data_IF_431795704112
#
_entry.id   IF_431795704112
#
_cell.length_a   1.000
_cell.length_b   1.000
_cell.length_c   1.000
_cell.angle_alpha   90.00
_cell.angle_beta   90.00
_cell.angle_gamma   90.00
#
_symmetry.space_group_name_H-M   'P 1'
#
loop_
_entity.id
_entity.type
_entity.pdbx_description
1 polymer ?
#
# COMPACT_ATOMS: atom_id res chain seq x y z
N UNK A 1 10.37 18.67 9.64
CA UNK A 1 11.08 17.10 9.23
C UNK A 1 10.21 16.47 8.65
N UNK A 2 9.93 15.38 7.77
CA UNK A 2 9.40 14.22 7.20
C UNK A 2 10.36 13.21 7.25
N UNK A 3 10.15 12.29 7.61
CA UNK A 3 10.67 10.92 7.31
C UNK A 3 10.40 9.84 8.52
N UNK A 4 11.10 8.31 8.57
CA UNK A 4 10.99 7.92 9.52
C UNK A 4 10.66 8.01 11.12
N UNK A 5 10.20 7.16 11.79
CA UNK A 5 10.06 7.28 13.29
C UNK A 5 11.17 8.08 14.02
N UNK A 6 12.44 7.91 14.06
CA UNK A 6 13.98 7.86 14.13
C UNK A 6 14.41 9.47 13.63
N UNK A 7 13.55 10.04 12.99
CA UNK A 7 14.00 11.46 12.11
C UNK A 7 13.07 12.63 12.81
N UNK A 8 11.92 11.63 13.33
CA UNK A 8 10.72 12.99 13.48
C UNK A 8 11.41 13.17 15.11
N UNK A 9 11.93 11.88 15.78
CA UNK A 9 12.07 11.78 17.45
C UNK A 9 13.56 12.86 17.21
N UNK A 10 14.35 12.68 16.36
CA UNK A 10 15.45 13.24 16.31
C UNK A 10 15.49 15.20 16.27
N UNK A 11 14.17 15.62 15.42
CA UNK A 11 13.69 16.83 15.38
C UNK A 11 13.31 17.61 16.49
N UNK A 12 12.19 16.41 17.12
CA UNK A 12 11.57 17.36 18.26
C UNK A 12 12.67 17.32 19.56
N UNK A 13 13.78 16.66 19.72
CA UNK A 13 14.40 16.15 20.49
C UNK A 13 16.27 17.22 20.03
N UNK A 14 15.78 17.92 19.00
CA UNK A 14 16.88 18.99 18.62
C UNK A 14 16.99 20.12 19.42
N UNK A 15 16.05 20.10 20.69
CA UNK A 15 15.84 21.87 21.11
C UNK A 15 15.78 23.13 20.53
N UNK A 16 15.21 22.73 19.42
CA UNK A 16 14.62 23.96 18.38
C UNK A 16 12.68 23.61 17.99
N UNK A 17 12.36 24.53 17.93
CA UNK A 17 10.82 24.25 17.11
C UNK A 17 10.88 23.33 16.16
N UNK A 18 9.71 22.43 15.74
CA UNK A 18 10.11 21.14 14.98
C UNK A 18 8.68 21.10 14.35
N UNK A 19 8.18 20.66 13.22
CA UNK A 19 6.53 20.40 12.85
C UNK A 19 7.73 18.92 12.09
N UNK A 20 7.42 17.05 13.29
CA UNK A 20 7.45 16.34 12.35
C UNK A 20 6.80 15.62 11.88
N UNK A 21 6.70 15.43 10.50
CA UNK A 21 6.04 14.11 9.99
C UNK A 21 6.21 12.95 10.24
N UNK A 22 5.86 11.48 10.22
CA UNK A 22 6.04 10.18 10.51
C UNK A 22 5.96 9.35 9.42
N UNK A 23 6.81 8.21 9.27
CA UNK A 23 6.37 7.54 7.85
C UNK A 23 4.52 7.56 7.50
N UNK A 24 4.48 7.02 6.55
CA UNK A 24 2.73 7.14 5.96
C UNK A 24 2.48 5.20 5.42
N UNK A 25 1.57 5.36 5.04
CA UNK A 25 1.01 3.87 4.82
C UNK A 25 -0.52 3.88 4.14
N UNK A 26 -0.17 4.36 2.86
CA UNK A 26 -0.85 4.52 1.57
C UNK A 26 -1.83 3.52 1.59
N UNK A 27 -2.99 3.76 1.81
CA UNK A 27 -4.61 2.43 1.23
C UNK A 27 -4.90 3.17 0.83
N UNK A 28 -5.34 1.83 -0.67
CA UNK A 28 -6.89 2.25 -1.59
C UNK A 28 -7.56 1.43 -1.47
N UNK A 29 -9.02 2.14 -1.62
CA UNK A 29 -10.09 1.15 -2.11
C UNK A 29 -10.10 1.03 -3.25
N UNK A 30 -10.99 -0.25 -3.83
CA UNK A 30 -11.68 -0.08 -5.12
C UNK A 30 -13.27 -0.61 -4.53
N UNK A 31 -13.70 0.28 -5.15
CA UNK A 31 -15.40 0.11 -4.81
C UNK A 31 -15.76 -0.87 -6.28
N UNK A 32 -16.93 -1.39 -6.23
CA UNK A 32 -17.57 -2.24 -7.60
C UNK A 32 -18.01 -1.55 -8.56
N UNK A 33 -18.17 -0.28 -8.24
CA UNK A 33 -18.48 0.60 -9.49
C UNK A 33 -17.50 1.49 -10.22
N UNK A 34 -16.34 1.05 -10.08
CA UNK A 34 -14.70 2.07 -10.01
C UNK A 34 -14.83 1.63 -11.37
N UNK A 35 -14.06 2.91 -12.03
CA UNK A 35 -13.76 1.47 -13.13
C UNK A 35 -12.38 1.20 -13.24
N UNK A 36 -12.48 -0.37 -13.10
CA UNK A 36 -11.52 -0.86 -12.68
C UNK A 36 -10.44 -1.10 -13.69
N UNK A 37 -10.06 -0.97 -14.77
CA UNK A 37 -8.84 -0.83 -15.36
C UNK A 37 -8.25 0.42 -15.41
N UNK A 38 -9.23 1.20 -15.35
CA UNK A 38 -7.78 2.94 -14.99
C UNK A 38 -7.46 2.69 -13.13
N UNK A 39 -8.15 2.50 -12.23
CA UNK A 39 -7.73 2.01 -11.16
C UNK A 39 -6.79 1.18 -11.23
N UNK A 40 -6.33 -0.01 -11.78
CA UNK A 40 -5.66 -1.04 -11.68
C UNK A 40 -4.50 -0.01 -12.32
N UNK A 41 -4.29 0.31 -13.39
CA UNK A 41 -3.27 1.15 -14.26
C UNK A 41 -2.84 2.78 -13.77
N UNK A 42 -3.44 3.14 -13.06
CA UNK A 42 -2.81 4.26 -11.62
C UNK A 42 -2.49 3.65 -10.60
N UNK A 43 -3.07 2.50 -9.87
CA UNK A 43 -2.25 2.01 -8.97
C UNK A 43 -0.43 1.51 -9.65
N UNK A 44 -0.64 0.52 -10.54
CA UNK A 44 0.27 -0.16 -11.03
C UNK A 44 1.49 1.20 -11.13
N UNK A 45 1.11 2.24 -12.25
CA UNK A 45 1.99 3.87 -12.71
C UNK A 45 2.74 4.38 -11.57
N UNK A 46 1.66 4.37 -10.24
CA UNK A 46 2.08 5.02 -9.28
C UNK A 46 3.15 3.72 -8.04
N UNK A 47 2.82 3.17 -8.30
CA UNK A 47 3.49 1.89 -7.28
C UNK A 47 5.01 1.46 -7.81
N UNK A 48 4.76 2.07 -9.03
CA UNK A 48 6.46 1.65 -10.14
C UNK A 48 7.33 2.71 -10.31
N UNK A 49 6.45 3.91 -10.04
CA UNK A 49 7.26 5.20 -10.09
C UNK A 49 8.51 5.63 -8.60
N UNK A 50 9.27 5.50 -9.22
CA UNK A 50 10.62 5.41 -8.25
C UNK A 50 10.70 4.20 -7.78
N UNK A 51 10.34 3.07 -8.16
CA UNK A 51 10.55 1.27 -7.69
C UNK A 51 9.32 2.08 -6.51
N UNK A 52 8.58 2.37 -6.46
CA UNK A 52 7.71 2.62 -4.73
C UNK A 52 8.49 3.16 -3.26
N UNK A 53 9.40 4.04 -3.75
CA UNK A 53 10.17 4.53 -2.70
C UNK A 53 9.26 5.63 -2.17
N UNK A 54 8.26 6.26 -2.98
CA UNK A 54 7.63 7.55 -2.52
C UNK A 54 7.09 7.03 -1.70
N UNK A 55 6.69 7.60 -0.49
CA UNK A 55 6.06 7.72 0.73
C UNK A 55 4.72 7.79 0.59
N UNK A 56 4.10 8.38 -0.79
CA UNK A 56 2.92 8.58 -0.86
C UNK A 56 2.33 7.64 -2.11
N UNK A 57 3.37 6.47 -2.45
CA UNK A 57 2.83 5.28 -3.54
C UNK A 57 2.02 4.22 -2.36
N UNK A 58 1.06 3.91 -2.99
CA UNK A 58 0.01 2.45 -2.23
C UNK A 58 0.88 1.57 -1.88
N UNK A 59 0.54 1.37 -0.39
CA UNK A 59 1.51 -0.11 0.36
C UNK A 59 0.24 -1.22 0.33
N UNK A 60 -0.91 -1.08 0.05
CA UNK A 60 -2.22 -1.57 0.43
C UNK A 60 -2.88 -1.50 -0.66
N UNK A 61 -3.89 -2.49 -1.48
CA UNK A 61 -5.61 -2.52 -1.92
C UNK A 61 -6.58 -3.17 -1.23
N UNK A 62 -7.50 -2.61 -1.01
CA UNK A 62 -9.02 -3.13 -0.13
C UNK A 62 -9.77 -3.34 -1.78
N UNK A 63 -10.15 -4.58 -2.39
CA UNK A 63 -11.03 -4.44 -2.92
C UNK A 63 -12.17 -5.41 -2.50
N UNK A 64 -13.19 -5.06 -2.92
CA UNK A 64 -14.69 -5.31 -2.50
C UNK A 64 -14.84 -6.78 -3.51
N UNK A 65 -15.21 -7.78 -2.82
CA UNK A 65 -15.54 -9.25 -3.07
C UNK A 65 -16.08 -9.08 -4.77
N UNK A 66 -16.92 -8.81 -4.91
CA UNK A 66 -17.52 -8.53 -6.16
C UNK A 66 -17.07 -8.60 -7.16
N UNK A 67 -15.71 -7.37 -7.26
CA UNK A 67 -14.55 -7.58 -8.06
C UNK A 67 -13.64 -7.33 -8.08
N UNK A 68 -13.22 -8.16 -7.03
CA UNK A 68 -11.55 -8.92 -6.20
C UNK A 68 -11.56 -10.13 -7.66
N UNK A 69 -11.69 -10.77 -8.53
CA UNK A 69 -11.28 -11.72 -9.16
C UNK A 69 -10.94 -10.93 -10.33
N UNK A 70 -11.57 -9.70 -11.17
CA UNK A 70 -11.33 -9.15 -12.27
C UNK A 70 -10.43 -7.92 -11.41
N UNK A 71 -10.18 -7.44 -10.65
CA UNK A 71 -8.76 -6.62 -10.63
C UNK A 71 -8.03 -7.37 -10.10
N UNK A 72 -7.92 -8.58 -9.94
CA UNK A 72 -6.64 -9.84 -9.63
C UNK A 72 -6.38 -9.96 -11.31
N UNK A 73 -7.32 -10.16 -11.93
CA UNK A 73 -6.61 -10.10 -13.32
C UNK A 73 -5.68 -9.31 -13.74
N UNK A 74 -6.81 -8.10 -14.08
CA UNK A 74 -6.48 -6.77 -14.12
C UNK A 74 -4.78 -6.52 -14.16
N UNK A 75 -4.18 -6.68 -13.00
CA UNK A 75 -3.42 -7.03 -12.08
C UNK A 75 -1.83 -7.43 -12.49
N UNK A 76 -2.61 -8.89 -12.84
CA UNK A 76 -1.64 -10.08 -13.53
C UNK A 76 -1.40 -9.78 -15.11
N UNK A 77 -2.54 -8.70 -16.15
CA UNK A 77 -2.02 -8.68 -17.11
C UNK A 77 -1.29 -7.30 -16.97
N UNK A 78 -0.84 -6.73 -16.06
CA UNK A 78 -0.33 -5.26 -16.10
C UNK A 78 0.67 -5.96 -15.28
N UNK A 79 1.10 -6.90 -15.63
CA UNK A 79 2.65 -7.98 -15.05
C UNK A 79 2.94 -7.58 -13.44
N UNK A 80 1.43 -7.87 -12.45
CA UNK A 80 1.61 -8.62 -10.67
C UNK A 80 2.20 -9.57 -11.41
N UNK A 81 3.03 -10.13 -10.23
CA UNK A 81 2.79 -11.50 -9.75
C UNK A 81 2.56 -11.74 -8.35
N UNK A 82 1.62 -13.03 -8.28
CA UNK A 82 0.90 -12.93 -6.94
C UNK A 82 1.65 -14.38 -6.47
N UNK A 83 2.35 -13.94 -5.09
CA UNK A 83 3.49 -14.77 -4.07
C UNK A 83 2.23 -15.65 -3.58
N UNK A 84 2.65 -16.72 -3.43
CA UNK A 84 2.32 -17.87 -2.22
C UNK A 84 2.58 -17.95 -1.00
N UNK A 85 2.02 -18.31 -0.13
CA UNK A 85 2.32 -18.40 1.55
C UNK A 85 3.68 -18.48 1.69
N UNK A 86 5.01 -19.41 0.42
CA UNK A 86 6.04 -19.77 1.21
C UNK A 86 7.32 -18.48 0.42
N UNK A 87 6.51 -18.15 -1.06
CA UNK A 87 7.40 -16.87 -1.39
C UNK A 87 6.87 -15.80 -0.78
N UNK A 88 5.72 -15.36 -0.03
CA UNK A 88 5.62 -14.54 0.42
C UNK A 88 6.29 -14.16 2.12
N UNK A 89 6.50 -14.94 2.70
CA UNK A 89 7.22 -15.36 3.95
C UNK A 89 8.78 -15.05 3.71
N UNK A 90 9.42 -15.65 2.36
CA UNK A 90 10.80 -15.43 2.12
C UNK A 90 11.07 -13.62 1.53
N UNK A 91 10.62 -13.20 0.75
CA UNK A 91 10.11 -12.17 0.71
C UNK A 91 9.89 -10.59 1.75
N UNK A 92 9.02 -11.44 2.86
CA UNK A 92 8.94 -10.58 3.96
C UNK A 92 10.65 -10.78 4.89
N UNK A 93 11.23 -11.77 4.72
CA UNK A 93 12.51 -11.80 5.68
C UNK A 93 13.19 -10.81 4.87
N UNK A 94 13.29 -10.86 3.87
CA UNK A 94 13.95 -9.62 3.04
C UNK A 94 13.86 -7.98 3.42
N UNK A 95 12.22 -8.08 3.13
CA UNK A 95 12.01 -6.27 3.88
C UNK A 95 11.53 -5.49 5.27
N UNK A 96 11.24 -6.73 5.60
CA UNK A 96 10.41 -6.43 7.41
C UNK A 96 11.40 -6.33 8.38
N UNK A 97 11.47 -5.37 9.20
CA UNK A 97 12.34 -5.45 10.30
C UNK A 97 11.23 -5.57 11.50
N UNK A 98 11.24 -7.18 12.14
CA UNK A 98 9.91 -7.40 13.17
C UNK A 98 10.19 -6.42 14.44
N UNK A 99 11.46 -6.02 14.94
CA UNK A 99 11.99 -4.60 15.85
C UNK A 99 11.15 -3.78 15.88
N UNK A 100 11.45 -3.34 14.57
CA UNK A 100 10.42 -1.97 14.64
C UNK A 100 9.54 -1.91 13.68
N UNK A 101 8.80 -2.65 12.90
CA UNK A 101 8.11 -2.79 11.68
C UNK A 101 8.04 -1.79 10.93
N UNK A 102 9.49 -1.61 10.27
CA UNK A 102 9.87 -0.45 9.14
C UNK A 102 10.36 -1.95 8.62
N UNK A 103 10.93 -0.87 7.51
CA UNK A 103 11.78 -1.39 5.90
C UNK A 103 12.87 -1.47 6.44
N UNK A 104 13.23 -3.02 5.53
CA UNK A 104 14.76 -3.13 5.74
C UNK A 104 15.58 -2.25 4.34
N UNK A 105 16.49 -1.25 4.85
CA UNK A 105 17.28 -0.77 3.85
C UNK A 105 17.68 -0.86 2.38
N UNK A 106 18.53 -2.62 2.23
CA UNK A 106 18.63 -3.16 1.11
C UNK A 106 17.40 -3.29 0.12
N UNK A 107 16.04 -3.03 0.97
CA UNK A 107 14.60 -3.85 0.13
C UNK A 107 14.13 -2.54 -0.66
N UNK A 108 14.71 -1.23 0.02
CA UNK A 108 13.82 0.11 -0.34
C UNK A 108 14.66 0.47 -1.80
N UNK A 109 13.27 0.74 -2.66
CA UNK A 109 13.27 1.08 -4.28
C UNK A 109 13.95 -0.13 -5.09
N UNK A 110 13.77 -1.26 -4.68
CA UNK A 110 14.28 -1.85 -5.56
C UNK A 110 12.97 -2.70 -6.27
N UNK A 111 13.31 -3.17 -7.36
CA UNK A 111 12.66 -3.77 -8.67
C UNK A 111 11.80 -5.00 -7.99
N UNK A 112 10.63 -5.34 -8.50
CA UNK A 112 9.78 -6.80 -8.20
C UNK A 112 11.15 -8.07 -8.20
N UNK A 113 11.69 -8.16 -9.75
CA UNK A 113 12.70 -8.93 -10.16
C UNK A 113 13.90 -9.24 -9.04
N UNK A 114 14.47 -7.84 -8.56
CA UNK A 114 15.76 -8.08 -7.70
C UNK A 114 15.22 -8.43 -6.44
N UNK A 115 14.21 -7.78 -5.67
CA UNK A 115 13.56 -8.46 -4.63
C UNK A 115 13.21 -10.30 -4.77
N UNK A 116 12.60 -10.87 -5.81
CA UNK A 116 12.88 -11.92 -6.28
C UNK A 116 13.75 -12.63 -5.96
N UNK A 117 14.54 -12.47 -6.86
CA UNK A 117 16.58 -12.36 -6.84
C UNK A 117 16.78 -12.65 -5.34
N UNK A 118 16.89 -11.63 -4.52
CA UNK A 118 17.42 -11.45 -3.01
C UNK A 118 16.76 -12.45 -1.93
N UNK A 119 15.03 -12.88 -2.59
CA UNK A 119 14.49 -14.02 -1.50
C UNK A 119 14.92 -15.08 -2.13
N UNK A 120 15.48 -15.52 -3.60
CA UNK A 120 16.17 -16.82 -3.88
C UNK A 120 14.59 -17.17 -4.27
N UNK A 121 13.16 -16.89 -5.38
CA UNK A 121 12.45 -17.30 -5.92
C UNK A 121 12.36 -16.08 -7.43
N UNK A 122 11.50 -17.65 -7.81
CA UNK A 122 11.55 -17.37 -9.42
C UNK A 122 10.14 -16.58 -10.12
N UNK A 123 10.46 -15.47 -10.69
CA UNK A 123 9.44 -14.94 -11.53
C UNK A 123 9.86 -14.25 -12.71
N UNK A 124 8.36 -13.95 -13.60
CA UNK A 124 8.63 -13.37 -14.87
C UNK A 124 9.64 -12.37 -14.72
N UNK A 125 10.91 -12.27 -15.70
CA UNK A 125 11.58 -11.29 -15.85
C UNK A 125 10.63 -9.91 -15.86
N UNK A 126 9.99 -9.56 -16.50
CA UNK A 126 9.27 -8.31 -16.93
C UNK A 126 8.14 -8.11 -15.49
N UNK A 127 8.24 -8.45 -14.41
CA UNK A 127 7.50 -8.57 -13.28
C UNK A 127 7.34 -7.78 -12.92
N UNK A 128 6.53 -6.54 -12.61
CA UNK A 128 6.68 -4.68 -12.43
C UNK A 128 6.53 -4.62 -10.44
N UNK A 129 5.33 -5.70 -9.92
CA UNK A 129 4.91 -6.00 -8.67
C UNK A 129 4.86 -6.92 -7.99
N UNK A 130 5.23 -7.18 -7.01
CA UNK A 130 4.88 -8.47 -6.26
C UNK A 130 3.96 -7.86 -5.32
N UNK A 131 2.60 -9.12 -5.53
CA UNK A 131 1.67 -9.17 -4.68
C UNK A 131 1.62 -10.15 -3.72
N UNK A 132 0.88 -9.45 -2.61
CA UNK A 132 0.30 -10.71 -1.17
C UNK A 132 -0.65 -10.54 -0.74
N UNK A 133 -1.77 -11.53 -1.26
CA UNK A 133 -3.24 -11.52 -0.65
C UNK A 133 -3.08 -12.24 1.17
N UNK A 134 -3.60 -11.15 1.43
CA UNK A 134 -4.32 -11.30 3.06
C UNK A 134 -4.94 -10.56 3.60
N UNK A 135 -5.74 -11.45 4.81
CA UNK A 135 -6.67 -10.44 5.34
C UNK A 135 -5.96 -10.42 7.15
N UNK A 136 -5.24 -10.78 7.35
CA UNK A 136 -4.26 -9.88 8.25
C UNK A 136 -4.39 -8.51 8.38
N UNK A 137 -4.72 -7.72 8.75
CA UNK A 137 -4.19 -6.32 9.03
C UNK A 137 -3.80 -5.85 10.53
N UNK A 138 -2.91 -6.71 11.30
CA UNK A 138 -2.58 -6.67 12.54
C UNK A 138 -1.17 -5.93 12.23
N UNK A 139 -0.14 -5.31 12.98
CA UNK A 139 0.79 -4.34 12.58
C UNK A 139 1.94 -5.57 12.61
N UNK A 140 1.74 -6.25 13.29
CA UNK A 140 3.07 -7.73 13.29
C UNK A 140 3.00 -8.09 12.20
N UNK A 141 2.13 -8.41 10.63
CA UNK A 141 2.16 -9.23 9.23
C UNK A 141 2.87 -7.77 8.45
N UNK A 142 3.75 -8.57 7.88
CA UNK A 142 4.57 -7.90 7.38
C UNK A 142 4.08 -6.87 6.19
N UNK A 143 3.32 -7.16 5.61
CA UNK A 143 1.88 -6.99 4.29
C UNK A 143 1.57 -6.18 4.68
N UNK A 144 0.93 -5.54 6.04
CA UNK A 144 0.27 -4.89 6.79
C UNK A 144 0.69 -3.46 6.98
N UNK A 145 2.22 -3.64 6.58
CA UNK A 145 3.08 -1.98 6.68
C UNK A 145 3.74 -1.35 5.46
N UNK A 146 4.46 -0.16 5.93
CA UNK A 146 4.89 0.86 4.85
C UNK A 146 5.66 -0.54 4.11
N UNK A 147 6.32 -0.66 2.85
CA UNK A 147 7.29 -1.48 2.32
C UNK A 147 8.19 -0.64 0.98
N UNK A 148 7.67 0.80 0.81
CA UNK A 148 8.66 1.39 0.38
C UNK A 148 9.65 0.73 -0.82
N UNK A 149 8.42 -0.30 -1.80
CA UNK A 149 9.17 -0.83 -2.67
C UNK A 149 8.30 -1.10 -3.83
N UNK A 150 8.57 -1.93 -4.83
CA UNK A 150 7.72 -2.57 -5.48
C UNK A 150 6.80 -3.82 -5.03
N UNK A 151 6.39 -4.02 -3.83
CA UNK A 151 5.58 -4.78 -3.08
C UNK A 151 4.43 -3.97 -2.70
N UNK A 152 3.43 -4.87 -2.94
CA UNK A 152 1.48 -4.52 -2.35
C UNK A 152 1.16 -5.44 -1.51
N UNK A 153 0.53 -5.15 -0.52
CA UNK A 153 -0.42 -6.22 0.04
C UNK A 153 -2.21 -5.83 -0.86
N UNK A 154 -2.54 -6.99 -0.93
CA UNK A 154 -4.28 -7.02 -1.55
C UNK A 154 -4.77 -7.40 -0.28
N UNK A 155 -6.16 -6.79 -0.27
CA UNK A 155 -7.11 -7.16 1.26
C UNK A 155 -8.39 -7.58 0.11
N UNK A 156 -9.38 -8.31 0.56
CA UNK A 156 -10.39 -8.37 0.55
C UNK A 156 -11.64 -8.03 1.13
N UNK A 157 -12.69 -7.36 0.84
CA UNK A 157 -13.62 -6.85 1.70
C UNK A 157 -15.06 -7.32 1.03
N UNK A 158 -15.80 -7.91 1.90
CA UNK A 158 -17.45 -8.39 1.46
C UNK A 158 -18.35 -7.17 1.58
N UNK A 159 -18.15 -5.85 1.98
CA UNK A 159 -19.02 -4.57 2.32
C UNK A 159 -18.06 -3.71 2.12
N UNK A 160 -18.52 -2.17 1.53
CA UNK A 160 -17.76 -0.87 1.39
C UNK A 160 -17.64 -1.06 3.00
N UNK A 161 -18.34 -0.69 3.97
CA UNK A 161 -17.66 -0.51 5.36
C UNK A 161 -16.76 -1.21 5.46
N UNK A 162 -16.78 -2.42 5.55
CA UNK A 162 -15.16 -3.46 5.99
C UNK A 162 -14.41 -2.51 5.30
N UNK A 163 -14.47 -2.55 3.72
CA UNK A 163 -13.02 -2.12 2.89
C UNK A 163 -12.63 -0.82 3.93
N UNK A 164 -13.86 0.53 3.77
CA UNK A 164 -13.16 1.66 4.70
C UNK A 164 -12.76 1.19 6.08
N UNK A 165 -13.26 -0.17 7.04
CA UNK A 165 -12.60 -0.13 8.30
C UNK A 165 -11.41 -0.70 8.02
N UNK A 166 -10.87 -1.64 7.38
CA UNK A 166 -9.91 -1.74 6.67
C UNK A 166 -8.70 -1.10 6.23
N UNK A 167 -9.25 0.17 5.60
CA UNK A 167 -8.31 0.88 4.96
C UNK A 167 -7.77 2.05 6.11
N UNK A 168 -8.95 2.45 7.19
CA UNK A 168 -8.78 3.01 8.13
C UNK A 168 -7.79 2.56 9.08
N UNK A 169 -7.94 1.46 9.21
CA UNK A 169 -7.03 0.51 10.50
C UNK A 169 -5.10 0.86 10.15
N UNK A 170 -5.38 0.48 9.09
CA UNK A 170 -3.82 0.33 8.29
C UNK A 170 -3.49 1.78 8.27
N UNK A 171 -3.84 2.77 7.68
CA UNK A 171 -3.42 4.01 7.74
C UNK A 171 -3.36 4.28 9.08
N UNK A 172 -4.24 3.69 9.97
CA UNK A 172 -3.80 4.80 11.53
C UNK A 172 -2.71 4.00 11.97
N UNK A 173 -2.50 2.80 11.73
CA UNK A 173 -1.41 1.76 12.23
C UNK A 173 -0.08 1.80 11.34
N UNK A 174 0.17 2.51 10.54
CA UNK A 174 1.06 2.86 9.57
C UNK A 174 1.77 4.34 10.14
N UNK A 175 0.93 5.18 10.45
CA UNK A 175 1.47 6.51 10.52
C UNK A 175 0.01 6.86 9.53
N UNK A 176 -1.02 7.44 10.85
CA UNK A 176 -1.79 8.66 9.86
C UNK A 176 -1.46 9.79 9.86
N UNK A 177 -2.03 10.15 8.56
CA UNK A 177 -2.04 11.69 8.34
C UNK A 177 -1.48 12.06 6.81
N UNK A 178 -0.87 11.03 6.49
CA UNK A 178 -0.68 10.72 5.14
C UNK A 178 -1.66 10.85 3.83
N UNK A 179 -1.49 9.71 2.99
CA UNK A 179 -2.54 9.59 1.70
C UNK A 179 -3.49 8.48 1.86
N UNK A 180 -4.99 8.76 1.61
CA UNK A 180 -5.38 7.83 1.36
C UNK A 180 -6.34 7.58 -0.37
N UNK A 181 -6.55 6.97 -0.53
CA UNK A 181 -7.04 6.70 -2.46
C UNK A 181 -8.44 6.17 -2.12
N UNK A 182 -9.55 6.37 -3.20
CA UNK A 182 -10.70 5.26 -3.21
C UNK A 182 -11.46 5.49 -4.83
N UNK A 183 -11.17 4.61 -5.61
CA UNK A 183 -12.16 4.74 -6.91
C UNK A 183 -12.74 4.06 -6.94
N UNK A 184 -13.59 4.54 -7.17
CA UNK A 184 -15.38 4.79 -7.39
C UNK A 184 -16.14 5.45 -8.35
N UNK A 185 -17.44 5.55 -8.92
CA UNK A 185 -17.72 5.94 -9.93
C UNK A 185 -18.05 7.63 -9.26
N UNK A 186 -17.60 8.61 -10.08
CA UNK A 186 -17.26 9.59 -9.49
C UNK A 186 -19.00 10.13 -9.23
N UNK A 187 -20.01 9.56 -9.45
CA UNK A 187 -21.57 10.01 -8.97
C UNK A 187 -22.21 9.53 -7.12
N UNK A 188 -21.17 8.70 -7.24
CA UNK A 188 -21.61 8.19 -5.72
C UNK A 188 -21.05 9.11 -4.41
N UNK A 189 -21.25 10.11 -4.83
CA UNK A 189 -21.26 11.43 -3.41
C UNK A 189 -21.06 11.14 -2.05
N UNK A 190 -21.95 9.98 -1.81
CA UNK A 190 -22.29 9.43 -0.41
C UNK A 190 -20.91 8.65 -0.05
N UNK A 191 -20.58 7.58 -1.05
CA UNK A 191 -19.15 6.96 -0.78
C UNK A 191 -18.13 7.66 -0.61
N UNK A 192 -17.94 8.91 -1.32
CA UNK A 192 -17.14 9.90 -1.23
C UNK A 192 -16.65 10.21 -0.03
N UNK A 193 -18.08 11.22 0.63
CA UNK A 193 -17.79 11.58 1.71
C UNK A 193 -17.92 11.12 2.61
N UNK A 194 -18.05 9.63 2.58
CA UNK A 194 -17.85 8.33 4.05
C UNK A 194 -16.20 8.11 4.35
N UNK A 195 -15.81 8.64 2.68
CA UNK A 195 -14.35 7.89 2.78
C UNK A 195 -13.45 8.84 3.55
N UNK A 196 -14.01 10.24 2.33
CA UNK A 196 -13.31 11.28 3.51
C UNK A 196 -13.12 11.88 4.74
N UNK A 197 -14.80 11.23 5.57
CA UNK A 197 -14.62 11.67 6.71
C UNK A 197 -14.21 10.39 7.69
N UNK A 198 -14.12 9.04 7.21
CA UNK A 198 -13.49 7.88 7.69
C UNK A 198 -12.05 8.19 8.08
N UNK A 199 -11.49 8.43 6.74
CA UNK A 199 -10.02 8.37 6.40
C UNK A 199 -8.74 9.55 7.27
N UNK A 200 -8.15 9.01 8.07
CA UNK A 200 -7.23 9.91 9.00
C UNK A 200 -6.15 10.36 8.31
N UNK A 201 -6.27 11.07 6.90
CA UNK A 201 -5.64 11.17 6.20
C UNK A 201 -5.39 12.72 5.39
N UNK A 202 -3.80 13.34 5.60
CA UNK A 202 -3.96 14.87 5.15
C UNK A 202 -3.97 14.83 3.32
N UNK A 203 -4.24 13.78 2.73
CA UNK A 203 -4.19 13.90 1.18
C UNK A 203 -5.60 12.57 1.14
N UNK A 204 -6.60 13.08 0.62
CA UNK A 204 -8.08 11.95 0.11
C UNK A 204 -7.86 11.96 -1.23
N UNK A 205 -7.74 10.90 -2.32
CA UNK A 205 -7.61 11.18 -3.88
C UNK A 205 -9.23 10.10 -3.90
N UNK A 206 -9.65 10.90 -5.14
CA UNK A 206 -10.79 9.99 -5.53
C UNK A 206 -10.60 9.95 -7.37
N UNK A 207 -10.09 8.77 -7.55
CA UNK A 207 -9.96 8.18 -8.92
C UNK A 207 -8.34 8.79 -9.45
N UNK A 208 -7.53 8.75 -8.97
CA UNK A 208 -6.35 9.24 -8.77
C UNK A 208 -5.04 8.76 -8.04
N UNK A 209 -3.93 8.23 -8.82
CA UNK A 209 -3.10 7.38 -8.32
C UNK A 209 -2.80 8.79 -6.79
N UNK A 210 -1.46 7.60 -6.31
CA UNK A 210 -1.39 8.29 -4.80
C UNK A 210 -0.02 9.11 -5.39
N UNK A 211 1.47 8.59 -6.15
CA UNK A 211 2.02 9.93 -6.33
C UNK A 211 2.68 9.94 -7.66
#
# INVERSE_FOLDING_TARGET
ATGGSGMVHAAYSSGTPAIGVGPGNCNVVIDETADLRMAVESIIHSKTFDNGMICATEQHITVLSSVYDEVKALMKDARCYFLNDEEAAKVAEIFFNPKNHGVKPPAVGQTATHLAEMAGITVPYDAKVLVYETNDTSHDNPWANEKLTTLLGMFRADTLEEAFNICAKLVYEGGAGHSAALYVDPTEEDKIDRFAEKMKAGRILINQPTA
#
